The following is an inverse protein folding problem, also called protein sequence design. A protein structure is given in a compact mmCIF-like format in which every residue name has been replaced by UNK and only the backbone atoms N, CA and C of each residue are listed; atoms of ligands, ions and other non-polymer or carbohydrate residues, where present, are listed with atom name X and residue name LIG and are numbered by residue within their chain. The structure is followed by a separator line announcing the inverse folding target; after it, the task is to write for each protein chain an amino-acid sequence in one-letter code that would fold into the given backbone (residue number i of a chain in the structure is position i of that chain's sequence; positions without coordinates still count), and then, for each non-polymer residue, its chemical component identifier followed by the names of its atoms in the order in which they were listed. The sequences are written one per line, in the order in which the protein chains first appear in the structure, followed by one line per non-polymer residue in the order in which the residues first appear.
data_IF_712149782692
#
_entry.id   IF_712149782692
#
_cell.length_a   1.000
_cell.length_b   1.000
_cell.length_c   1.000
_cell.angle_alpha   90.00
_cell.angle_beta   90.00
_cell.angle_gamma   90.00
#
_symmetry.space_group_name_H-M   'P 1'
#
loop_
_entity.id
_entity.type
_entity.pdbx_description
1 polymer ?
#
# COMPACT_ATOMS: atom_id res chain seq x y z
N UNK A 1 18.09 -19.83 -2.36
CA UNK A 1 17.66 -20.66 -1.49
C UNK A 1 15.99 -20.62 -1.74
N UNK A 2 15.06 -21.59 -0.69
CA UNK A 2 13.54 -21.75 -0.69
C UNK A 2 12.70 -21.08 0.07
N UNK A 3 12.24 -19.98 -0.22
CA UNK A 3 11.34 -19.40 0.51
C UNK A 3 9.69 -19.94 0.75
N UNK A 4 9.34 -19.96 1.52
CA UNK A 4 7.93 -20.03 1.53
C UNK A 4 6.97 -19.08 2.64
N UNK A 5 6.52 -18.28 2.14
CA UNK A 5 5.42 -17.43 2.42
C UNK A 5 4.00 -16.96 2.72
N UNK A 6 3.90 -17.04 3.90
CA UNK A 6 2.30 -16.93 4.64
C UNK A 6 2.07 -15.67 4.88
N UNK A 7 0.59 -15.12 4.43
CA UNK A 7 -0.11 -14.00 4.73
C UNK A 7 -1.18 -13.90 5.53
N UNK A 8 -1.30 -13.98 6.67
CA UNK A 8 -2.55 -13.76 7.81
C UNK A 8 -3.15 -12.46 7.83
N UNK A 9 -4.27 -12.53 7.73
CA UNK A 9 -5.44 -11.95 9.06
C UNK A 9 -5.35 -12.64 10.55
N UNK A 10 -5.75 -11.92 11.36
CA UNK A 10 -5.39 -12.12 12.31
C UNK A 10 -6.20 -13.90 12.96
N UNK A 11 -6.79 -14.03 12.08
CA UNK A 11 -6.92 -15.91 12.16
C UNK A 11 -6.28 -17.01 12.43
N UNK A 12 -6.01 -17.53 13.06
CA UNK A 12 -4.35 -19.05 13.39
C UNK A 12 -4.87 -20.00 12.42
N UNK A 13 -6.33 -20.30 12.13
CA UNK A 13 -6.64 -21.56 11.19
C UNK A 13 -6.53 -21.55 10.18
N UNK A 14 -6.33 -20.68 9.18
CA UNK A 14 -6.23 -19.77 7.81
C UNK A 14 -4.34 -19.86 7.42
N UNK A 15 -3.81 -19.58 8.83
CA UNK A 15 -2.21 -19.88 9.09
C UNK A 15 -1.63 -21.15 8.94
N UNK A 16 -1.83 -22.17 9.86
CA UNK A 16 -1.79 -23.80 9.90
C UNK A 16 -2.11 -24.16 8.68
N UNK A 17 -3.69 -23.71 7.88
CA UNK A 17 -3.68 -24.67 6.76
C UNK A 17 -2.92 -24.48 5.40
N UNK A 18 -2.58 -22.80 5.42
CA UNK A 18 -1.41 -22.47 4.25
C UNK A 18 0.06 -23.10 4.44
N UNK A 19 0.36 -23.39 5.91
CA UNK A 19 1.60 -23.86 6.40
C UNK A 19 1.85 -25.28 5.68
N UNK A 20 0.72 -25.81 5.57
CA UNK A 20 0.37 -27.26 5.87
C UNK A 20 0.09 -27.33 3.72
N UNK A 21 -0.26 -26.86 3.18
CA UNK A 21 -0.17 -26.96 1.95
C UNK A 21 1.09 -26.75 0.97
N UNK A 22 1.72 -25.64 2.24
CA UNK A 22 2.64 -25.50 1.44
C UNK A 22 3.94 -26.48 2.07
N UNK A 23 4.38 -27.10 3.04
CA UNK A 23 4.79 -28.19 2.98
C UNK A 23 4.54 -29.43 2.56
N UNK A 24 2.61 -29.70 2.22
CA UNK A 24 3.07 -30.95 1.45
C UNK A 24 3.47 -30.48 0.31
N UNK A 25 3.53 -29.65 -0.56
CA UNK A 25 3.57 -29.22 -1.64
C UNK A 25 5.06 -29.58 -2.04
N UNK A 26 6.35 -28.87 -0.82
CA UNK A 26 7.51 -28.69 -0.74
C UNK A 26 7.66 -30.43 -0.92
N UNK A 27 7.38 -31.54 0.02
CA UNK A 27 7.64 -32.58 -0.05
C UNK A 27 7.79 -33.09 -1.18
N UNK A 28 6.38 -32.85 -1.55
CA UNK A 28 6.04 -33.82 -3.35
C UNK A 28 7.44 -33.24 -4.58
N UNK A 29 7.45 -32.02 -4.52
CA UNK A 29 8.50 -31.44 -5.23
C UNK A 29 9.91 -31.84 -4.46
N UNK A 30 10.10 -32.94 -3.77
CA UNK A 30 11.43 -32.96 -3.23
C UNK A 30 12.29 -31.25 -2.81
N UNK A 31 11.42 -30.36 -2.30
CA UNK A 31 11.72 -29.18 -2.32
C UNK A 31 12.08 -28.96 -0.87
N UNK A 32 13.28 -28.61 -0.23
CA UNK A 32 13.75 -28.15 1.38
C UNK A 32 13.65 -26.75 1.50
N UNK A 33 12.28 -26.41 2.20
CA UNK A 33 12.46 -24.93 2.62
C UNK A 33 13.49 -24.43 3.29
N UNK A 34 14.21 -23.36 2.81
CA UNK A 34 15.23 -22.72 3.51
C UNK A 34 15.04 -21.91 4.94
N UNK A 35 13.79 -21.12 4.38
CA UNK A 35 13.29 -19.73 5.06
C UNK A 35 11.82 -19.88 4.74
N UNK A 36 10.78 -19.47 6.52
CA UNK A 36 10.27 -19.12 6.30
C UNK A 36 9.42 -18.14 6.69
N UNK A 37 8.86 -16.94 6.02
CA UNK A 37 8.36 -15.30 5.99
C UNK A 37 6.77 -15.56 6.56
N UNK A 38 6.31 -14.92 7.99
CA UNK A 38 4.98 -15.19 8.35
C UNK A 38 4.93 -13.35 7.95
N UNK A 39 3.76 -12.82 7.63
CA UNK A 39 2.97 -12.09 7.85
C UNK A 39 1.91 -11.60 8.01
N UNK A 40 1.13 -11.07 9.22
CA UNK A 40 0.03 -10.45 9.66
C UNK A 40 -0.01 -9.09 9.19
N UNK A 41 -1.02 -9.23 8.46
CA UNK A 41 -1.07 -7.93 7.60
C UNK A 41 -2.84 -7.01 9.02
N UNK A 42 -2.13 -5.96 8.99
CA UNK A 42 -2.71 -4.71 8.94
C UNK A 42 -3.49 -3.94 7.51
N UNK A 43 -4.70 -3.37 7.37
CA UNK A 43 -5.38 -2.84 6.46
C UNK A 43 -4.01 -1.55 5.26
N UNK A 44 -3.10 -1.13 6.08
CA UNK A 44 -2.39 0.51 5.69
C UNK A 44 -1.10 0.54 5.45
N UNK A 45 -0.43 -0.88 5.55
CA UNK A 45 1.11 -0.59 5.81
C UNK A 45 1.67 -0.99 3.66
N UNK A 46 1.96 -0.47 3.22
CA UNK A 46 3.04 0.17 2.29
C UNK A 46 3.62 -1.08 1.90
N UNK A 47 3.74 -1.89 0.51
CA UNK A 47 4.09 -2.76 0.18
C UNK A 47 6.15 -2.94 0.72
N UNK A 48 6.77 -2.29 0.93
CA UNK A 48 8.33 -1.75 1.34
C UNK A 48 8.11 -1.68 2.90
N UNK A 49 6.91 -1.66 3.18
CA UNK A 49 6.94 -1.66 5.10
C UNK A 49 6.70 -2.92 5.34
N UNK A 50 6.62 -3.81 4.66
CA UNK A 50 6.12 -5.53 4.51
C UNK A 50 7.30 -6.29 4.81
N UNK A 51 6.80 -7.32 5.94
CA UNK A 51 8.33 -8.37 5.59
C UNK A 51 8.68 -8.98 4.31
N UNK A 52 7.34 -8.74 3.58
CA UNK A 52 6.99 -9.38 2.14
C UNK A 52 8.12 -8.60 1.39
N UNK A 53 7.82 -7.02 1.69
CA UNK A 53 8.72 -6.28 0.73
C UNK A 53 10.26 -6.54 1.16
N UNK A 54 10.76 -6.35 2.03
CA UNK A 54 11.77 -6.78 3.04
C UNK A 54 12.37 -8.30 2.03
N UNK A 55 11.47 -9.38 2.14
CA UNK A 55 11.63 -10.73 1.26
C UNK A 55 12.54 -10.70 -0.02
N UNK A 56 11.33 -9.78 -0.51
CA UNK A 56 11.18 -9.62 -2.57
C UNK A 56 13.02 -8.86 -2.22
N UNK A 57 13.30 -7.77 -1.78
CA UNK A 57 14.54 -7.08 -1.80
C UNK A 57 16.05 -8.39 -1.29
N UNK A 58 15.25 -9.23 -0.60
CA UNK A 58 16.30 -10.54 -0.60
C UNK A 58 16.51 -11.23 -1.33
N UNK A 59 15.75 -11.53 -2.32
CA UNK A 59 15.95 -12.91 -3.13
C UNK A 59 16.67 -12.40 -4.57
N UNK A 60 17.08 -13.33 -4.78
CA UNK A 60 18.25 -13.23 -5.43
C UNK A 60 17.81 -14.50 -7.05
N UNK A 61 19.00 -14.52 -7.70
CA UNK A 61 19.13 -15.20 -8.67
C UNK A 61 18.83 -16.90 -8.65
N UNK A 62 17.93 -17.52 -8.94
CA UNK A 62 17.73 -19.28 -8.71
C UNK A 62 16.75 -19.43 -7.60
N UNK A 63 16.35 -18.17 -7.17
CA UNK A 63 15.64 -18.33 -5.39
C UNK A 63 14.67 -19.14 -6.02
N UNK A 64 13.64 -19.41 -4.81
CA UNK A 64 12.61 -20.24 -5.43
C UNK A 64 11.60 -19.38 -4.34
N UNK A 65 10.58 -18.96 -4.70
CA UNK A 65 9.59 -18.25 -3.71
C UNK A 65 8.29 -19.39 -3.89
N UNK A 66 7.97 -19.72 -2.54
CA UNK A 66 6.49 -20.61 -2.55
C UNK A 66 5.10 -19.93 -1.70
N UNK A 67 4.12 -19.87 -2.27
CA UNK A 67 2.98 -19.25 -1.90
C UNK A 67 2.00 -20.28 -1.76
N UNK A 68 0.62 -20.22 -0.80
CA UNK A 68 -0.46 -21.24 -1.35
C UNK A 68 -1.55 -20.54 -2.20
N UNK A 69 -1.70 -19.19 -2.63
CA UNK A 69 -1.74 -18.95 -3.33
C UNK A 69 -1.64 -17.22 -3.90
N UNK A 70 -1.54 -16.74 -4.98
CA UNK A 70 -1.46 -15.43 -5.64
C UNK A 70 -2.25 -14.28 -5.45
N UNK A 71 -3.02 -14.40 -4.59
CA UNK A 71 -4.12 -13.70 -3.97
C UNK A 71 -2.74 -13.14 -2.75
N UNK A 72 -2.21 -13.97 -2.16
CA UNK A 72 -1.32 -13.48 -0.99
C UNK A 72 -0.23 -12.74 -0.79
N UNK A 73 0.72 -12.47 -2.36
CA UNK A 73 1.50 -11.91 -2.41
C UNK A 73 1.12 -10.44 -2.39
N UNK A 74 -0.22 -10.09 -2.93
CA UNK A 74 -0.50 -8.50 -3.12
C UNK A 74 -2.01 -8.00 -2.37
N UNK A 75 -2.20 -6.84 -2.82
CA UNK A 75 -3.63 -6.61 -1.96
C UNK A 75 -4.83 -6.46 -3.39
N UNK A 76 -4.27 -6.27 -4.61
CA UNK A 76 -4.36 -5.97 -6.30
C UNK A 76 -4.32 -6.61 -6.80
N UNK A 77 -4.33 -6.86 -7.76
CA UNK A 77 -4.09 -7.41 -9.38
C UNK A 77 -2.59 -6.80 -9.96
N UNK A 78 -2.48 -5.36 -9.95
CA UNK A 78 -1.29 -4.43 -10.04
C UNK A 78 -0.01 -4.98 -9.31
N UNK A 79 -0.55 -4.92 -7.73
CA UNK A 79 0.46 -4.87 -6.91
C UNK A 79 1.25 -6.57 -7.25
N UNK A 80 0.01 -7.39 -7.54
CA UNK A 80 0.50 -8.86 -7.58
C UNK A 80 1.23 -8.65 -9.06
N UNK A 81 1.34 -8.56 -9.89
CA UNK A 81 2.04 -8.43 -11.06
C UNK A 81 3.16 -7.30 -10.95
N UNK A 82 3.52 -6.32 -10.04
CA UNK A 82 4.66 -5.44 -10.40
C UNK A 82 5.51 -6.88 -9.48
N UNK A 83 4.70 -7.22 -8.31
CA UNK A 83 5.72 -8.23 -7.96
C UNK A 83 6.10 -9.58 -8.50
N UNK A 84 5.19 -10.16 -9.67
CA UNK A 84 6.10 -11.07 -10.79
C UNK A 84 6.92 -11.11 -11.02
N UNK A 85 6.70 -9.77 -11.96
CA UNK A 85 7.88 -8.59 -12.65
C UNK A 85 9.30 -8.99 -12.43
N UNK A 86 8.89 -8.20 -10.95
CA UNK A 86 10.39 -8.44 -9.91
C UNK A 86 10.73 -9.18 -10.19
N UNK A 87 10.27 -10.91 -9.31
CA UNK A 87 10.67 -12.28 -9.33
C UNK A 87 11.29 -12.33 -10.93
N UNK A 88 10.73 -12.13 -11.85
CA UNK A 88 10.80 -12.63 -13.36
C UNK A 88 12.31 -11.64 -13.31
N UNK A 89 12.31 -10.76 -13.43
CA UNK A 89 13.62 -9.61 -13.93
C UNK A 89 14.99 -10.16 -13.17
N UNK A 90 14.85 -10.61 -11.85
CA UNK A 90 15.54 -11.75 -10.88
C UNK A 90 15.86 -13.00 -11.20
N UNK A 91 14.80 -13.54 -12.02
CA UNK A 91 15.40 -15.40 -12.29
C UNK A 91 14.89 -15.61 -11.10
N UNK A 92 13.48 -15.45 -10.34
CA UNK A 92 13.37 -16.05 -9.31
C UNK A 92 12.26 -16.70 -9.39
N UNK A 93 11.84 -18.27 -9.09
CA UNK A 93 10.89 -19.11 -9.38
C UNK A 93 9.41 -18.75 -8.76
N UNK A 94 8.37 -18.86 -8.91
CA UNK A 94 7.63 -18.22 -8.25
C UNK A 94 6.48 -19.54 -8.11
N UNK A 95 6.35 -20.46 -7.06
CA UNK A 95 4.62 -21.76 -6.63
C UNK A 95 4.04 -21.13 -6.64
N UNK A 96 2.98 -20.76 -7.20
CA UNK A 96 1.87 -20.76 -6.54
C UNK A 96 0.80 -21.49 -6.38
N UNK A 97 -0.13 -22.42 -5.51
CA UNK A 97 -0.11 -23.93 -5.08
C UNK A 97 -1.72 -24.15 -5.54
N UNK A 98 -2.49 -23.35 -5.21
CA UNK A 98 -3.80 -23.38 -5.32
C UNK A 98 -4.57 -23.65 -6.81
N UNK A 99 -3.29 -22.17 -7.48
CA UNK A 99 -3.77 -21.69 -9.35
C UNK A 99 -3.03 -23.21 -10.04
N UNK A 100 -1.79 -24.10 -9.36
CA UNK A 100 -0.88 -24.96 -10.09
C UNK A 100 -0.07 -24.07 -11.04
N UNK A 101 0.21 -22.68 -10.34
CA UNK A 101 0.98 -22.05 -11.47
C UNK A 101 2.22 -22.19 -10.91
N UNK A 102 3.25 -22.76 -11.71
CA UNK A 102 4.63 -22.36 -11.70
C UNK A 102 5.28 -21.24 -12.39
N UNK A 103 5.57 -19.58 -11.72
CA UNK A 103 5.99 -18.55 -12.86
C UNK A 103 7.66 -18.77 -12.42
N UNK A 104 8.36 -18.97 -13.67
CA UNK A 104 9.64 -19.19 -14.00
C UNK A 104 9.62 -18.47 -15.59
N UNK A 105 11.17 -18.52 -16.05
CA UNK A 105 11.70 -18.12 -17.28
C UNK A 105 10.84 -18.50 -18.42
N UNK A 106 9.63 -19.16 -18.34
CA UNK A 106 9.08 -19.98 -19.40
C UNK A 106 8.66 -18.65 -20.29
N UNK A 107 7.96 -19.03 -21.40
CA UNK A 107 7.48 -18.08 -22.36
C UNK A 107 5.80 -18.32 -21.97
N UNK A 108 4.98 -19.26 -20.92
CA UNK A 108 3.64 -19.05 -20.64
C UNK A 108 3.95 -18.41 -19.45
N UNK A 109 4.83 -18.06 -18.73
CA UNK A 109 4.79 -17.09 -17.67
C UNK A 109 4.73 -15.87 -17.76
N UNK A 110 5.53 -15.56 -18.97
CA UNK A 110 5.50 -13.66 -19.78
C UNK A 110 4.47 -13.30 -19.86
N UNK A 111 3.57 -14.42 -21.02
CA UNK A 111 2.41 -14.35 -21.87
C UNK A 111 1.18 -14.39 -20.87
N UNK A 112 1.34 -14.94 -19.34
CA UNK A 112 0.55 -14.84 -18.11
C UNK A 112 0.49 -13.34 -17.67
N UNK A 113 1.83 -12.95 -17.10
CA UNK A 113 2.07 -11.62 -16.89
C UNK A 113 2.00 -10.61 -17.96
N UNK A 114 1.66 -10.88 -19.12
CA UNK A 114 1.40 -9.99 -20.06
C UNK A 114 -0.27 -9.72 -19.67
N UNK A 115 -0.65 -10.78 -20.19
CA UNK A 115 -2.31 -10.97 -19.83
C UNK A 115 -2.73 -10.39 -18.81
N UNK A 116 -2.35 -10.68 -17.51
CA UNK A 116 -2.78 -10.01 -16.38
C UNK A 116 -2.49 -8.55 -16.34
N UNK A 117 -1.71 -7.96 -16.62
CA UNK A 117 -0.89 -6.48 -16.82
C UNK A 117 -1.72 -5.29 -17.67
N UNK A 118 -2.76 -6.24 -18.91
CA UNK A 118 -3.36 -5.83 -19.48
C UNK A 118 -4.96 -5.62 -18.98
N UNK A 119 -5.36 -6.54 -17.97
CA UNK A 119 -6.02 -7.16 -17.43
C UNK A 119 -6.94 -6.11 -16.56
N UNK A 120 -5.07 -5.28 -15.61
CA UNK A 120 -5.05 -4.83 -14.78
C UNK A 120 -5.50 -3.20 -15.00
N UNK A 121 -4.64 -3.21 -16.13
CA UNK A 121 -5.23 -1.68 -17.10
C UNK A 121 -6.31 -1.59 -17.37
N UNK A 122 -7.25 -2.12 -18.04
CA UNK A 122 -8.35 -2.45 -18.28
C UNK A 122 -9.14 -1.98 -16.91
N UNK A 123 -9.28 -2.90 -16.22
CA UNK A 123 -9.95 -2.29 -14.76
C UNK A 123 -9.69 -1.25 -14.13
N UNK A 124 -8.23 -0.52 -14.21
CA UNK A 124 -8.35 0.77 -14.25
C UNK A 124 -9.30 1.84 -14.73
N UNK A 125 -9.22 1.60 -16.21
CA UNK A 125 -9.63 2.51 -16.91
C UNK A 125 -10.97 2.47 -16.98
N UNK A 126 -11.61 1.48 -16.34
CA UNK A 126 -13.10 1.24 -16.05
C UNK A 126 -13.95 1.96 -15.21
N UNK A 127 -12.66 1.49 -13.86
CA UNK A 127 -13.32 2.19 -12.69
C UNK A 127 -12.81 3.61 -12.67
N UNK A 128 -12.02 4.18 -13.58
CA UNK A 128 -11.60 5.85 -13.98
C UNK A 128 -13.20 6.42 -14.59
N UNK A 129 -13.60 5.40 -15.56
CA UNK A 129 -15.06 5.82 -16.72
C UNK A 129 -16.47 5.37 -15.54
N UNK A 130 -16.12 4.54 -14.66
CA UNK A 130 -17.44 4.79 -13.74
C UNK A 130 -17.21 6.25 -12.86
N UNK A 131 -16.25 6.48 -12.52
CA UNK A 131 -15.98 7.79 -11.28
C UNK A 131 -15.94 8.66 -12.15
N UNK A 132 -16.11 8.79 -13.40
CA UNK A 132 -16.13 10.45 -14.33
C UNK A 132 -17.96 10.23 -14.64
N UNK A 133 -18.30 9.30 -15.05
CA UNK A 133 -19.85 9.18 -15.55
C UNK A 133 -20.68 9.53 -13.47
N UNK A 134 -20.13 8.61 -13.19
CA UNK A 134 -20.82 9.14 -11.51
C UNK A 134 -20.54 10.53 -11.21
N UNK A 135 -19.61 11.10 -11.36
CA UNK A 135 -19.31 12.62 -11.06
C UNK A 135 -20.08 13.57 -11.85
N UNK A 136 -19.95 13.49 -13.13
CA UNK A 136 -21.12 13.97 -14.13
C UNK A 136 -22.37 13.66 -13.86
N UNK A 137 -23.01 12.76 -13.56
CA UNK A 137 -24.05 12.57 -13.02
C UNK A 137 -24.49 13.46 -11.76
N UNK A 138 -23.67 13.49 -10.86
CA UNK A 138 -23.97 14.06 -9.88
C UNK A 138 -23.65 15.94 -9.99
N UNK A 139 -22.69 16.03 -11.40
CA UNK A 139 -22.79 17.48 -11.32
C UNK A 139 -24.26 18.10 -12.40
N UNK A 140 -24.56 16.95 -12.95
CA UNK A 140 -26.00 17.27 -13.69
C UNK A 140 -26.98 17.35 -12.53
N UNK A 141 -27.25 17.20 -11.69
CA UNK A 141 -28.05 16.71 -10.30
C UNK A 141 -28.37 18.09 -9.74
N UNK A 142 -26.90 18.95 -10.22
CA UNK A 142 -26.91 20.21 -9.42
C UNK A 142 -25.84 20.00 -7.93
N UNK A 143 -25.40 19.50 -7.80
CA UNK A 143 -24.63 19.05 -6.55
C UNK A 143 -22.99 19.50 -6.94
N UNK A 144 -22.78 20.54 -5.88
CA UNK A 144 -21.25 21.38 -6.14
C UNK A 144 -20.56 20.36 -5.78
N UNK A 145 -19.65 19.54 -6.74
CA UNK A 145 -18.77 18.60 -6.42
C UNK A 145 -17.45 19.10 -5.49
N UNK A 146 -16.56 18.96 -4.71
CA UNK A 146 -15.20 19.54 -4.00
C UNK A 146 -15.84 19.85 -2.46
N UNK A 147 -14.79 20.70 -1.75
CA UNK A 147 -14.87 20.83 -0.42
C UNK A 147 -15.75 22.45 -0.62
N UNK A 148 -16.37 21.68 0.50
CA UNK A 148 -18.05 22.79 0.63
C UNK A 148 -17.39 24.34 0.91
N UNK A 149 -17.95 25.25 0.25
CA UNK A 149 -17.60 26.38 0.47
C UNK A 149 -18.05 27.17 1.51
N UNK A 150 -16.87 28.11 2.37
CA UNK A 150 -16.12 28.11 3.87
C UNK A 150 -15.96 27.16 4.26
N UNK A 151 -15.41 25.82 4.18
CA UNK A 151 -14.93 25.17 4.83
C UNK A 151 -13.81 25.47 5.01
N UNK A 152 -13.17 25.89 6.47
CA UNK A 152 -11.74 26.02 6.71
C UNK A 152 -11.04 24.78 6.99
N UNK A 153 -10.06 24.44 6.54
CA UNK A 153 -8.56 23.51 6.58
C UNK A 153 -8.04 23.43 8.26
N UNK A 154 -8.68 22.91 9.14
CA UNK A 154 -8.24 22.91 10.62
C UNK A 154 -6.78 21.99 10.49
N UNK A 155 -5.54 22.63 11.06
CA UNK A 155 -4.44 22.00 11.37
C UNK A 155 -4.23 21.36 12.51
N UNK A 156 -4.15 20.14 12.61
CA UNK A 156 -3.95 19.49 13.68
C UNK A 156 -2.99 20.20 14.65
N UNK A 157 -2.08 20.50 14.27
CA UNK A 157 -1.18 20.65 14.89
C UNK A 157 -1.25 22.15 15.52
N UNK A 158 -1.57 23.33 14.97
CA UNK A 158 -1.93 24.37 15.23
C UNK A 158 -3.15 24.78 16.64
N UNK A 159 -3.69 23.30 16.17
CA UNK A 159 -5.01 23.56 17.01
C UNK A 159 -4.75 22.98 18.28
N UNK A 160 -3.65 21.86 18.12
CA UNK A 160 -3.28 21.52 19.69
C UNK A 160 -2.50 22.55 20.14
N UNK A 161 -1.74 23.40 20.05
CA UNK A 161 -0.98 24.22 20.16
C UNK A 161 -1.59 25.77 20.32
N UNK A 162 -2.61 25.91 20.10
CA UNK A 162 -3.45 27.02 20.32
C UNK A 162 -2.93 28.37 21.25
N UNK A 163 -3.35 27.50 22.75
CA UNK A 163 -2.81 28.36 23.53
C UNK A 163 -1.00 28.81 23.71
N UNK A 164 -0.51 28.22 23.23
CA UNK A 164 0.82 28.46 22.75
C UNK A 164 1.16 29.40 22.26
N UNK A 165 0.46 29.18 20.78
CA UNK A 165 0.56 30.53 19.50
C UNK A 165 -0.19 32.08 20.40
N UNK A 166 -1.40 31.96 20.90
CA UNK A 166 -1.80 32.42 21.58
C UNK A 166 -0.91 33.84 23.04
N UNK A 167 -0.56 32.65 23.45
CA UNK A 167 0.77 33.10 24.11
C UNK A 167 1.86 33.94 23.54
N UNK A 168 2.29 33.25 22.48
CA UNK A 168 3.65 33.84 21.81
C UNK A 168 3.23 34.78 21.23
N UNK A 169 2.06 35.49 20.48
CA UNK A 169 1.86 36.15 19.91
C UNK A 169 1.43 37.82 20.59
N UNK A 170 0.78 37.38 21.56
CA UNK A 170 0.72 38.44 23.14
C UNK A 170 2.32 39.01 23.63
N UNK A 171 3.18 38.30 23.58
CA UNK A 171 4.56 38.43 24.21
C UNK A 171 5.11 39.29 22.95
N UNK A 172 4.47 39.31 21.54
CA UNK A 172 5.03 40.06 20.07
C UNK A 172 6.12 39.07 20.04
N UNK A 173 6.42 37.95 19.94
CA UNK A 173 7.09 37.00 18.85
C UNK A 173 6.42 36.79 17.47
N UNK A 174 7.35 36.72 16.99
CA UNK A 174 7.52 36.70 15.15
C UNK A 174 6.66 35.31 14.82
N UNK A 175 6.13 35.81 13.62
CA UNK A 175 5.26 34.49 13.26
C UNK A 175 6.38 33.33 12.67
N UNK A 176 7.09 33.73 12.08
CA UNK A 176 8.48 32.60 11.87
C UNK A 176 8.99 32.15 12.98
N UNK A 177 9.18 32.44 14.13
CA UNK A 177 9.79 32.03 15.53
C UNK A 177 8.73 30.69 16.25
N UNK A 178 7.35 31.13 16.11
CA UNK A 178 5.77 30.15 16.04
C UNK A 178 6.17 28.78 15.24
N UNK A 179 6.69 29.22 13.55
CA UNK A 179 6.46 28.09 13.02
C UNK A 179 7.74 27.51 12.81
N UNK A 180 8.88 27.92 13.40
CA UNK A 180 9.61 27.06 13.48
C UNK A 180 9.93 26.02 14.88
N UNK A 181 9.18 26.33 16.00
CA UNK A 181 8.79 25.69 16.97
C UNK A 181 8.05 24.87 16.68
N UNK A 182 6.99 25.32 16.38
CA UNK A 182 5.36 24.04 15.97
C UNK A 182 6.31 23.08 14.89
N UNK A 183 6.96 23.38 13.35
CA UNK A 183 7.64 22.89 12.95
C UNK A 183 6.59 22.61 11.45
N UNK A 184 6.56 24.12 11.56
CA UNK A 184 5.29 24.29 10.27
C UNK A 184 5.88 25.03 9.24
N UNK A 185 4.98 25.52 8.40
CA UNK A 185 5.38 26.32 7.55
C UNK A 185 4.69 27.82 7.72
N UNK A 186 5.62 28.75 7.54
CA UNK A 186 5.03 30.01 8.27
C UNK A 186 4.03 30.62 7.59
N UNK A 187 3.53 30.29 6.08
CA UNK A 187 2.35 30.68 5.82
C UNK A 187 1.26 29.96 6.26
N UNK A 188 1.32 28.86 7.19
CA UNK A 188 0.23 28.31 7.77
C UNK A 188 -0.07 28.80 9.61
N UNK A 189 1.19 29.18 10.07
CA UNK A 189 0.71 30.22 10.95
C UNK A 189 -0.22 31.54 10.75
N UNK A 190 0.15 32.10 9.72
CA UNK A 190 -0.32 33.05 9.08
C UNK A 190 -1.84 32.92 8.69
N UNK A 191 -1.64 32.29 7.92
CA UNK A 191 -3.40 31.93 7.64
C UNK A 191 -4.46 31.69 8.85
N UNK A 192 -3.90 30.79 9.86
CA UNK A 192 -4.60 30.38 11.38
C UNK A 192 -4.57 31.24 12.11
N UNK A 193 -3.62 32.71 12.21
CA UNK A 193 -3.47 33.88 12.68
C UNK A 193 -5.04 34.89 12.28
N UNK A 194 -4.74 34.68 10.63
CA UNK A 194 -5.96 35.41 10.04
C UNK A 194 -7.77 34.83 10.35
N UNK A 195 -7.41 33.54 10.49
CA UNK A 195 -8.56 32.41 10.39
C UNK A 195 -9.37 32.58 11.60
N UNK A 196 -8.44 32.73 12.71
CA UNK A 196 -9.12 31.98 14.26
C UNK A 196 -8.40 33.17 15.55
N UNK A 197 -7.31 34.10 14.84
CA UNK A 197 -6.79 35.22 16.19
C UNK A 197 -7.29 36.13 15.36
N UNK A 198 -8.65 36.73 15.98
CA UNK A 198 -8.69 38.27 16.36
C UNK A 198 -8.32 38.82 17.23
N UNK A 199 -7.32 39.40 16.75
CA UNK A 199 -6.88 40.74 17.67
C UNK A 199 -7.94 41.72 18.09
N UNK A 200 -8.10 41.63 19.08
CA UNK A 200 -8.97 42.53 19.95
C UNK A 200 -8.55 44.41 19.75
#
# INVERSE_FOLDING_TARGET
MIYAYIRVSTDKQTTENQHFEIEKFARHQNLKISKWVKETISSRKELHERSFGALLSQLKTKDILIVSEISRMGRNLMQIMSILNQCMEKQVKVYAIKEGYELGDNINSKVLAFAFGLSAEIERTLISQRIKEALARKKSEGIKLGRPIGSKKKNPILFKHEEYIKRRLKEGAKQIEIARHLNVHRHTVKEWIKQYYKTG
#
